data_IF_725374115108
#
_entry.id   IF_725374115108
#
_cell.length_a   1.000
_cell.length_b   1.000
_cell.length_c   1.000
_cell.angle_alpha   90.00
_cell.angle_beta   90.00
_cell.angle_gamma   90.00
#
_symmetry.space_group_name_H-M   'P 1'
#
loop_
_entity.id
_entity.type
_entity.pdbx_description
1 polymer ?
#
# COMPACT_ATOMS: atom_id res chain seq x y z
N UNK A 1 14.42 -4.67 0.72
CA UNK A 1 13.96 -3.58 1.86
C UNK A 1 14.31 -2.24 2.15
N UNK A 2 13.62 -0.96 0.84
CA UNK A 2 13.80 -0.06 1.25
C UNK A 2 13.00 0.77 2.87
N UNK A 3 13.74 1.59 3.48
CA UNK A 3 13.31 2.62 4.64
C UNK A 3 12.96 3.92 4.03
N UNK A 4 12.59 4.50 4.80
CA UNK A 4 11.76 5.57 4.42
C UNK A 4 12.78 6.78 4.66
N UNK A 5 13.13 6.48 5.77
CA UNK A 5 14.14 7.08 6.29
C UNK A 5 14.83 6.72 7.76
N UNK A 6 16.28 6.96 8.34
CA UNK A 6 16.70 6.15 9.74
C UNK A 6 15.72 6.93 10.94
N UNK A 7 14.84 7.43 11.32
CA UNK A 7 14.00 7.89 11.86
C UNK A 7 12.59 8.18 11.49
N UNK A 8 12.32 7.09 10.77
CA UNK A 8 10.88 6.57 10.50
C UNK A 8 10.14 5.70 10.76
N UNK A 9 8.59 5.06 11.25
CA UNK A 9 7.94 4.15 10.92
C UNK A 9 6.70 4.32 10.02
N UNK A 10 6.24 3.63 9.85
CA UNK A 10 4.90 3.75 8.64
C UNK A 10 4.43 3.06 9.47
N UNK A 11 3.17 3.18 10.38
CA UNK A 11 2.00 2.36 10.96
C UNK A 11 0.41 2.15 10.05
N UNK A 12 0.39 1.47 10.03
CA UNK A 12 -1.20 1.35 9.70
C UNK A 12 -1.89 0.88 10.79
N UNK A 13 -3.00 1.62 10.42
CA UNK A 13 -4.37 1.15 10.68
C UNK A 13 -5.28 0.75 10.61
N UNK A 14 -6.78 -0.31 10.86
CA UNK A 14 -7.48 -0.31 9.76
C UNK A 14 -7.97 0.87 8.76
N UNK A 15 -8.13 2.20 9.22
CA UNK A 15 -8.41 2.78 7.47
C UNK A 15 -7.26 4.21 7.17
N UNK A 16 -6.31 4.15 8.06
CA UNK A 16 -5.46 5.46 8.58
C UNK A 16 -3.91 4.48 8.06
N UNK A 17 -2.71 5.55 7.55
CA UNK A 17 -1.64 5.33 7.58
C UNK A 17 -0.96 6.83 8.04
N UNK A 18 0.20 6.56 8.85
CA UNK A 18 0.72 7.62 9.11
C UNK A 18 2.66 7.09 9.51
N UNK A 19 2.70 8.47 9.41
CA UNK A 19 4.33 8.47 9.43
C UNK A 19 5.01 8.99 11.32
N UNK A 20 5.51 8.48 11.82
CA UNK A 20 6.01 8.76 13.19
C UNK A 20 7.37 8.51 12.88
N UNK A 21 8.19 9.51 14.02
CA UNK A 21 9.53 9.48 14.23
C UNK A 21 9.99 8.18 15.34
N UNK A 22 11.07 7.74 15.85
CA UNK A 22 11.18 6.74 16.31
C UNK A 22 10.53 6.68 17.94
N UNK A 23 10.31 8.25 18.68
CA UNK A 23 9.26 8.17 19.82
C UNK A 23 7.68 8.09 19.86
N UNK A 24 7.18 7.80 18.28
CA UNK A 24 5.79 7.28 18.29
C UNK A 24 4.94 8.92 18.11
N UNK A 25 6.03 10.32 17.62
CA UNK A 25 5.27 10.97 17.63
C UNK A 25 5.15 11.42 16.00
N UNK A 26 4.04 11.95 15.26
CA UNK A 26 4.06 12.50 13.88
C UNK A 26 5.14 13.24 13.03
N UNK A 27 5.87 12.55 12.02
CA UNK A 27 6.27 13.48 11.62
C UNK A 27 5.99 15.05 10.12
N UNK A 28 4.93 15.22 11.54
CA UNK A 28 4.31 16.37 10.18
C UNK A 28 5.41 17.39 9.98
N UNK A 29 5.24 17.56 8.60
CA UNK A 29 6.41 19.13 8.09
C UNK A 29 5.87 19.77 7.10
N UNK A 30 6.10 21.01 7.00
CA UNK A 30 5.27 21.47 5.76
C UNK A 30 5.47 20.80 4.13
N UNK A 31 6.42 20.14 4.51
CA UNK A 31 6.37 19.24 3.12
C UNK A 31 6.28 17.66 2.80
N UNK A 32 5.44 17.55 4.47
CA UNK A 32 5.19 15.99 4.30
C UNK A 32 3.93 15.42 4.72
N UNK A 33 2.48 15.17 4.55
CA UNK A 33 1.95 14.38 4.62
C UNK A 33 2.06 13.35 6.20
N UNK A 34 1.65 13.54 7.08
CA UNK A 34 2.11 11.94 8.31
C UNK A 34 0.66 11.67 8.62
N UNK A 35 -0.26 11.68 7.95
CA UNK A 35 -1.56 10.89 8.29
C UNK A 35 -2.03 10.69 6.97
N UNK A 36 -2.63 9.75 6.33
CA UNK A 36 -3.26 9.42 5.18
C UNK A 36 -4.41 8.38 5.43
N UNK A 37 -5.57 9.23 5.07
CA UNK A 37 -6.99 8.51 5.60
C UNK A 37 -7.98 7.69 4.28
N UNK A 38 -8.41 7.04 4.40
CA UNK A 38 -8.52 5.33 3.48
C UNK A 38 -9.79 5.25 3.48
N UNK A 39 -10.95 5.56 2.36
CA UNK A 39 -12.06 4.73 2.30
C UNK A 39 -12.28 3.66 2.53
N UNK A 40 -11.51 2.46 2.67
CA UNK A 40 -11.27 1.24 2.53
C UNK A 40 -10.95 0.85 4.09
N UNK A 41 -10.60 -0.68 4.62
CA UNK A 41 -9.96 -1.31 5.37
C UNK A 41 -8.60 -1.78 4.53
N UNK A 42 -7.51 -1.13 5.00
CA UNK A 42 -5.98 -1.27 4.86
C UNK A 42 -5.63 -3.34 5.69
N UNK A 43 -5.35 -3.99 4.64
CA UNK A 43 -5.09 -5.21 5.17
C UNK A 43 -3.29 -5.19 5.16
N UNK A 44 -2.65 -4.79 4.27
CA UNK A 44 -0.74 -4.22 4.65
C UNK A 44 -0.79 -2.67 3.91
N UNK A 45 0.39 -2.57 4.30
CA UNK A 45 1.06 -1.18 3.97
C UNK A 45 2.69 -1.81 3.40
N UNK A 46 3.16 -1.26 2.16
CA UNK A 46 4.75 -1.91 1.40
C UNK A 46 4.58 -0.29 1.46
N UNK A 47 5.75 0.17 2.01
CA UNK A 47 6.70 1.70 1.71
C UNK A 47 7.70 1.66 0.52
N UNK A 48 7.46 2.83 -0.25
CA UNK A 48 8.34 3.00 -1.12
C UNK A 48 9.49 3.96 -1.12
N UNK A 49 9.78 4.42 -1.95
CA UNK A 49 10.85 6.21 -1.77
C UNK A 49 10.45 6.94 -1.89
N UNK A 50 9.30 7.27 -2.18
CA UNK A 50 8.27 8.87 -2.29
C UNK A 50 6.74 8.54 -2.21
N UNK A 51 6.76 6.99 -1.66
CA UNK A 51 5.24 6.74 -1.51
C UNK A 51 5.02 5.38 -0.57
N UNK A 52 3.73 5.19 -1.12
CA UNK A 52 3.30 3.94 -0.53
C UNK A 52 2.24 2.86 -0.81
N UNK A 53 2.21 1.79 -0.80
CA UNK A 53 1.42 0.94 -1.45
C UNK A 53 0.13 0.52 -0.19
N UNK A 54 -0.63 0.57 -0.16
CA UNK A 54 -1.86 0.60 1.18
C UNK A 54 -2.48 -0.84 0.09
N UNK A 55 -2.66 -2.67 0.55
CA UNK A 55 -3.85 -3.21 0.18
C UNK A 55 -4.83 -3.22 0.97
N UNK A 56 -5.64 -3.28 0.18
CA UNK A 56 -7.30 -3.59 0.42
C UNK A 56 -8.08 -4.57 0.17
N UNK A 57 -8.85 -4.95 -0.01
CA UNK A 57 -9.61 -6.85 -0.28
C UNK A 57 -9.73 -6.56 -1.27
N UNK A 58 -10.01 -5.11 -2.55
CA UNK A 58 -10.44 -5.13 -3.92
C UNK A 58 -8.96 -4.80 -4.37
N UNK A 59 -7.95 -4.48 -3.94
CA UNK A 59 -6.80 -4.34 -4.81
C UNK A 59 -5.84 -3.34 -4.00
N UNK A 60 -5.39 -2.25 -4.41
CA UNK A 60 -4.21 -1.22 -3.84
C UNK A 60 -4.32 0.22 -4.18
N UNK A 61 -4.37 0.88 -3.22
CA UNK A 61 -4.00 2.24 -3.73
C UNK A 61 -2.43 2.56 -2.78
N UNK A 62 -1.83 3.65 -3.86
CA UNK A 62 -0.77 4.22 -4.28
C UNK A 62 -0.82 5.68 -3.29
N UNK A 63 -0.22 5.79 -2.13
CA UNK A 63 0.07 7.78 -1.80
C UNK A 63 1.43 7.83 -1.74
N UNK A 64 1.55 9.30 -2.24
CA UNK A 64 2.71 9.98 -2.14
C UNK A 64 3.17 10.61 -0.96
N UNK A 65 4.14 10.33 -0.21
CA UNK A 65 4.35 11.45 1.16
C UNK A 65 4.27 12.60 1.11
N UNK A 66 4.99 12.87 0.27
CA UNK A 66 4.90 14.55 -0.14
C UNK A 66 3.30 15.47 -0.15
N UNK A 67 2.40 15.28 -0.65
CA UNK A 67 0.70 15.78 -1.00
C UNK A 67 -0.22 15.06 -1.12
N UNK A 68 0.18 13.58 -0.61
CA UNK A 68 -1.05 12.75 -0.32
C UNK A 68 -1.54 12.17 -1.63
N UNK A 69 -1.12 12.21 -2.74
CA UNK A 69 -1.86 12.51 -3.94
C UNK A 69 -1.77 10.58 -4.34
N UNK A 70 -2.90 10.40 -5.07
CA UNK A 70 -2.93 8.86 -5.46
C UNK A 70 -1.88 8.52 -7.01
N UNK A 71 -1.01 7.93 -6.02
CA UNK A 71 -0.21 7.35 -7.38
C UNK A 71 -0.24 6.24 -8.35
N UNK A 72 -1.04 5.32 -7.60
CA UNK A 72 -1.16 4.11 -8.01
C UNK A 72 -2.93 3.79 -7.92
N UNK A 73 -3.79 2.73 -8.58
CA UNK A 73 -5.07 2.33 -7.83
C UNK A 73 -5.37 1.47 -8.85
N UNK A 74 -5.81 0.36 -8.06
CA UNK A 74 -6.48 -0.99 -8.62
C UNK A 74 -7.65 -1.36 -7.29
N UNK A 75 -8.61 -0.92 -8.00
CA UNK A 75 -10.67 -1.39 -7.26
C UNK A 75 -11.13 -2.06 -8.05
N UNK A 76 -10.82 -3.50 -8.09
CA UNK A 76 -11.99 -4.74 -8.88
C UNK A 76 -12.71 -5.17 -7.65
N UNK A 77 -13.47 -4.96 -7.89
CA UNK A 77 -15.03 -4.95 -6.86
C UNK A 77 -15.50 -6.62 -7.28
N UNK A 78 -15.13 -7.32 -8.17
CA UNK A 78 -15.28 -8.85 -8.67
C UNK A 78 -14.00 -9.81 -8.17
N UNK A 79 -13.24 -9.23 -7.56
CA UNK A 79 -11.70 -9.77 -7.42
C UNK A 79 -11.57 -9.50 -5.81
N UNK A 80 -10.80 -10.57 -5.33
CA UNK A 80 -10.16 -10.21 -4.15
C UNK A 80 -8.64 -10.48 -4.14
N UNK A 81 -7.99 -9.90 -3.15
CA UNK A 81 -6.42 -9.73 -3.47
C UNK A 81 -6.02 -9.94 -2.42
N UNK A 82 -5.03 -10.77 -2.64
CA UNK A 82 -4.37 -10.83 -1.26
C UNK A 82 -2.64 -11.15 -1.54
N UNK A 83 -1.93 -10.40 -0.91
CA UNK A 83 -0.45 -10.28 -0.66
C UNK A 83 0.24 -11.39 -0.79
N UNK A 84 1.20 -11.56 -1.50
CA UNK A 84 2.02 -13.19 -1.17
C UNK A 84 3.23 -13.06 -0.68
N UNK A 85 3.90 -11.46 -1.27
CA UNK A 85 5.51 -11.30 -1.15
C UNK A 85 5.74 -10.06 -2.12
N UNK A 86 6.82 -9.04 -1.46
CA UNK A 86 7.14 -8.37 -2.31
C UNK A 86 9.28 -8.78 -2.21
N UNK A 87 9.33 -8.06 -3.14
CA UNK A 87 10.95 -7.86 -3.26
C UNK A 87 11.02 -6.39 -4.31
N UNK A 88 11.49 -7.25 -5.52
CA UNK A 88 11.97 -6.17 -6.60
C UNK A 88 10.00 -5.94 -7.43
N UNK A 89 9.66 -6.74 -6.96
CA UNK A 89 8.09 -7.04 -7.64
C UNK A 89 6.90 -7.08 -6.58
N UNK A 90 5.92 -6.64 -6.40
CA UNK A 90 4.47 -7.13 -6.00
C UNK A 90 3.90 -8.02 -6.16
N UNK A 91 3.82 -9.76 -5.63
CA UNK A 91 3.05 -10.33 -6.02
C UNK A 91 2.01 -10.62 -5.11
N UNK A 92 0.63 -10.34 -5.51
CA UNK A 92 -0.90 -10.63 -5.25
C UNK A 92 -1.09 -11.86 -5.86
N UNK A 93 -1.99 -12.68 -4.88
CA UNK A 93 -2.90 -13.58 -5.18
C UNK A 93 -4.07 -13.39 -5.87
N UNK A 94 -5.07 -13.03 -6.61
CA UNK A 94 -6.34 -12.86 -7.11
C UNK A 94 -7.60 -14.23 -7.16
N UNK A 95 -8.63 -13.78 -6.47
CA UNK A 95 -9.45 -14.79 -6.59
C UNK A 95 -10.43 -13.85 -7.12
N UNK A 96 -11.34 -14.85 -8.24
CA UNK A 96 -13.06 -13.98 -8.21
C UNK A 96 -13.85 -14.68 -7.13
N UNK A 97 -14.81 -13.21 -7.12
CA UNK A 97 -15.77 -13.42 -6.12
C UNK A 97 -16.98 -14.34 -6.40
N UNK A 98 -17.55 -14.43 -7.78
CA UNK A 98 -18.51 -15.11 -8.20
C UNK A 98 -17.57 -16.55 -8.20
N UNK A 99 -18.38 -17.98 -7.96
CA UNK A 99 -17.87 -19.16 -8.43
C UNK A 99 -18.73 -19.51 -9.29
N UNK A 100 -17.39 -19.22 -10.36
CA UNK A 100 -17.80 -20.33 -11.41
C UNK A 100 -16.23 -20.04 -11.92
N UNK A 101 -15.94 -21.27 -11.63
CA UNK A 101 -13.96 -22.17 -12.44
C UNK A 101 -12.59 -21.57 -11.58
N UNK A 102 -12.58 -22.07 -10.92
CA UNK A 102 -11.44 -23.01 -10.55
C UNK A 102 -9.91 -22.48 -10.83
N UNK A 103 -10.12 -21.42 -11.62
CA UNK A 103 -8.38 -20.38 -11.41
C UNK A 103 -8.57 -19.14 -10.29
N UNK A 104 -6.88 -19.98 -9.87
CA UNK A 104 -6.48 -18.61 -9.18
C UNK A 104 -5.44 -17.81 -10.12
N UNK A 105 -5.34 -16.90 -9.99
CA UNK A 105 -4.65 -15.61 -11.36
C UNK A 105 -3.71 -15.54 -10.09
N UNK A 106 -2.76 -15.47 -10.60
CA UNK A 106 -1.22 -14.81 -9.94
C UNK A 106 -1.30 -13.78 -10.43
N UNK A 107 -1.17 -12.31 -9.91
CA UNK A 107 -1.17 -11.21 -10.49
C UNK A 107 0.06 -10.74 -10.00
N UNK A 108 0.65 -10.14 -10.99
CA UNK A 108 2.57 -9.57 -10.57
C UNK A 108 1.89 -7.97 -11.05
N UNK A 109 2.24 -7.14 -9.78
CA UNK A 109 2.36 -5.93 -10.05
C UNK A 109 3.62 -5.48 -9.96
N UNK A 110 3.78 -5.12 -11.44
CA UNK A 110 5.31 -4.17 -12.01
C UNK A 110 5.02 -2.98 -12.49
N UNK A 111 5.32 -2.38 -11.45
CA UNK A 111 5.30 -0.83 -11.99
C UNK A 111 6.93 -0.26 -11.48
N UNK A 112 7.63 1.11 -12.20
CA UNK A 112 8.36 1.50 -11.59
C UNK A 112 9.08 1.66 -10.01
N UNK A 113 9.58 0.62 -8.93
CA UNK A 113 10.07 0.63 -8.11
C UNK A 113 11.29 1.38 -8.29
N UNK A 114 11.18 2.69 -8.35
CA UNK A 114 11.91 3.92 -8.80
C UNK A 114 13.83 3.46 -7.84
N UNK A 115 14.52 3.02 -8.46
CA UNK A 115 15.62 2.01 -7.91
C UNK A 115 16.69 3.64 -6.95
#
# INVERSE_FOLDING_TARGET
MKQLDKNSILVAFPRQVVVTNLDGLLKSSRMSSASFNFPFQIESVLPLSDSFIAFHRHGIEGRAFIDDSVTQELNDRNRTYQLMGFDKLVALRSHPITKSTENNDICILSGHVAS
#
